data_IF_456191670618
#
_entry.id   IF_456191670618
#
_cell.length_a   1.000
_cell.length_b   1.000
_cell.length_c   1.000
_cell.angle_alpha   90.00
_cell.angle_beta   90.00
_cell.angle_gamma   90.00
#
_symmetry.space_group_name_H-M   'P 1'
#
loop_
_entity.id
_entity.type
_entity.pdbx_description
1 polymer ?
#
# COMPACT_ATOMS: atom_id res chain seq x y z
N UNK A 1 -10.18 4.03 1.53
CA UNK A 1 -8.65 3.60 1.35
C UNK A 1 -7.93 4.34 1.57
N UNK A 2 -6.58 4.98 2.36
CA UNK A 2 -5.99 5.98 2.37
C UNK A 2 -4.65 5.99 1.04
N UNK A 3 -3.88 7.07 1.06
CA UNK A 3 -3.15 7.10 -0.17
C UNK A 3 -1.92 6.82 0.53
N UNK A 4 -1.27 5.74 0.05
CA UNK A 4 0.25 5.01 0.53
C UNK A 4 0.89 5.44 -0.58
N UNK A 5 0.90 5.14 -1.82
CA UNK A 5 1.78 5.86 -2.63
C UNK A 5 3.00 6.77 -2.53
N UNK A 6 4.34 6.34 -2.77
CA UNK A 6 5.96 6.45 -2.19
C UNK A 6 6.14 6.67 -0.48
N UNK A 7 5.03 5.94 0.07
CA UNK A 7 5.20 5.85 1.73
C UNK A 7 5.92 4.61 1.87
N UNK A 8 6.85 4.29 3.01
CA UNK A 8 7.42 3.26 3.01
C UNK A 8 6.25 2.21 4.15
N UNK A 9 6.74 0.66 4.10
CA UNK A 9 5.84 0.13 5.16
C UNK A 9 5.37 0.41 6.51
N UNK A 10 6.42 0.76 6.50
CA UNK A 10 6.89 1.35 8.58
C UNK A 10 5.39 2.44 8.75
N UNK A 11 5.15 3.65 7.69
CA UNK A 11 4.53 4.34 7.66
C UNK A 11 3.21 3.97 7.76
N UNK A 12 3.01 2.50 6.36
CA UNK A 12 1.48 2.27 5.90
C UNK A 12 1.07 1.85 6.84
N UNK A 13 1.71 0.66 8.05
CA UNK A 13 1.41 -0.48 8.93
C UNK A 13 0.34 0.19 9.85
N UNK A 14 0.67 1.37 10.33
CA UNK A 14 -0.31 2.11 11.35
C UNK A 14 -1.62 2.35 10.70
N UNK A 15 -1.51 3.24 9.62
CA UNK A 15 -2.47 3.47 8.67
C UNK A 15 -3.41 2.21 8.72
N UNK A 16 -2.81 1.21 7.79
CA UNK A 16 -4.03 -0.16 7.47
C UNK A 16 -4.84 0.02 8.95
N UNK A 17 -4.01 -0.43 9.98
CA UNK A 17 -4.50 -1.05 11.33
C UNK A 17 -5.92 0.04 11.93
N UNK A 18 -5.52 1.65 11.63
CA UNK A 18 -6.57 2.35 11.67
C UNK A 18 -8.19 2.14 10.87
N UNK A 19 -7.70 1.45 9.54
CA UNK A 19 -8.64 1.54 8.71
C UNK A 19 -9.71 -0.02 9.26
N UNK A 20 -9.00 -0.86 10.47
CA UNK A 20 -10.19 -2.09 11.06
C UNK A 20 -9.06 -3.47 10.24
N UNK A 21 -10.43 -4.46 10.08
CA UNK A 21 -9.93 -5.77 9.33
C UNK A 21 -9.70 -5.54 8.08
N UNK A 22 -8.41 -5.31 7.51
CA UNK A 22 -8.00 -5.96 6.43
C UNK A 22 -7.08 -6.58 5.76
N UNK A 23 -7.27 -7.44 4.44
CA UNK A 23 -6.23 -8.08 4.38
C UNK A 23 -5.36 -7.60 2.84
N UNK A 24 -4.01 -7.66 3.79
CA UNK A 24 -3.04 -6.99 3.36
C UNK A 24 -2.23 -8.06 2.55
N UNK A 25 -1.98 -7.63 1.20
CA UNK A 25 -1.14 -8.26 0.46
C UNK A 25 0.36 -7.03 -0.04
N UNK A 26 1.31 -7.46 -0.17
CA UNK A 26 2.45 -7.03 -0.49
C UNK A 26 3.09 -7.68 -2.07
N UNK A 27 3.30 -7.04 -3.09
CA UNK A 27 4.21 -7.39 -4.30
C UNK A 27 5.35 -6.52 -3.87
N UNK A 28 6.27 -7.21 -5.01
CA UNK A 28 7.79 -6.47 -5.50
C UNK A 28 7.90 -6.28 -6.72
N UNK A 29 7.68 -5.27 -7.63
CA UNK A 29 8.18 -5.08 -9.12
C UNK A 29 9.53 -4.29 -9.27
N UNK A 30 10.76 -4.74 -9.99
CA UNK A 30 11.69 -3.64 -10.33
C UNK A 30 11.39 -2.67 -11.16
N UNK A 31 12.24 -1.55 -9.90
CA UNK A 31 11.88 -0.13 -10.76
C UNK A 31 13.31 0.73 -10.85
N UNK A 32 13.18 1.73 -12.09
CA UNK A 32 14.52 2.20 -12.78
C UNK A 32 14.82 3.13 -11.34
N UNK A 33 13.36 4.52 -11.21
CA UNK A 33 13.88 5.51 -10.05
C UNK A 33 14.23 4.41 -8.88
N UNK A 34 15.68 5.06 -8.52
CA UNK A 34 16.41 5.04 -6.95
C UNK A 34 14.75 5.58 -5.97
N UNK A 35 14.12 6.38 -6.42
CA UNK A 35 13.43 7.06 -5.55
C UNK A 35 11.99 5.97 -4.94
N UNK A 36 12.35 5.32 -5.97
CA UNK A 36 11.03 4.30 -5.68
C UNK A 36 11.07 2.98 -4.85
N UNK A 37 12.30 2.73 -4.75
CA UNK A 37 12.84 1.70 -4.24
C UNK A 37 12.82 1.86 -2.65
N UNK A 38 11.94 0.67 -2.12
CA UNK A 38 11.69 0.13 -0.77
C UNK A 38 10.28 0.94 -0.71
N UNK A 39 9.82 1.71 -1.45
CA UNK A 39 8.28 2.15 -0.91
C UNK A 39 6.96 1.82 -2.08
N UNK A 40 5.89 2.13 -1.93
CA UNK A 40 4.94 1.41 -2.35
C UNK A 40 5.10 2.38 -3.68
N UNK A 41 4.84 1.84 -5.13
CA UNK A 41 4.73 2.33 -6.08
C UNK A 41 3.35 2.44 -6.99
N UNK A 42 2.25 1.61 -6.50
CA UNK A 42 1.17 0.76 -6.26
C UNK A 42 0.19 0.79 -5.64
N UNK A 43 -1.11 0.99 -5.28
CA UNK A 43 -2.24 0.14 -4.53
C UNK A 43 -3.28 0.19 -5.04
N UNK A 44 -3.64 -0.94 -4.39
CA UNK A 44 -4.90 -1.61 -5.10
C UNK A 44 -6.35 -2.03 -3.41
N UNK A 45 -7.41 -1.12 -3.78
CA UNK A 45 -7.58 -0.38 -4.03
C UNK A 45 -7.14 1.32 -4.43
N UNK A 46 -7.91 1.94 -5.26
CA UNK A 46 -6.69 3.17 -5.32
C UNK A 46 -7.07 4.15 -4.23
N UNK A 47 -6.42 4.68 -3.78
CA UNK A 47 -6.51 6.17 -2.65
C UNK A 47 -7.79 6.76 -2.81
N UNK A 48 -8.50 6.92 -1.57
CA UNK A 48 -10.04 7.51 -1.24
C UNK A 48 -11.46 6.09 -2.01
N UNK A 49 -10.74 5.30 -2.32
CA UNK A 49 -12.12 4.58 -2.63
C UNK A 49 -12.61 3.88 -1.33
N UNK A 50 -13.56 3.09 -1.53
CA UNK A 50 -14.52 2.64 -0.29
C UNK A 50 -13.95 0.86 -0.05
N UNK A 51 -13.60 1.43 1.47
CA UNK A 51 -13.38 -0.02 2.11
C UNK A 51 -13.84 -0.90 2.79
N UNK A 52 -14.62 -2.23 2.28
CA UNK A 52 -15.43 -2.83 2.75
C UNK A 52 -14.88 -3.32 4.25
N UNK A 53 -15.54 -3.82 4.86
CA UNK A 53 -14.86 -5.03 6.18
C UNK A 53 -14.49 -5.93 5.83
N UNK A 54 -12.81 -6.23 5.79
CA UNK A 54 -12.64 -7.26 5.73
C UNK A 54 -11.93 -7.45 3.98
N UNK A 55 -12.20 -6.31 3.16
CA UNK A 55 -11.65 -5.74 2.32
C UNK A 55 -10.31 -6.05 1.56
N UNK A 56 -9.48 -6.52 0.89
CA UNK A 56 -8.40 -6.80 0.45
C UNK A 56 -7.52 -5.67 -0.47
N UNK A 57 -6.12 -5.19 0.17
CA UNK A 57 -5.40 -4.54 0.02
C UNK A 57 -4.10 -5.47 -0.52
N UNK A 58 -3.99 -4.48 -1.91
CA UNK A 58 -2.77 -5.12 -2.91
C UNK A 58 -1.79 -3.40 -2.91
N UNK A 59 -0.68 -4.31 -2.26
CA UNK A 59 0.22 -2.90 -2.06
C UNK A 59 1.57 -3.39 -2.88
N UNK A 60 2.28 -2.43 -3.76
CA UNK A 60 3.08 -3.12 -4.94
C UNK A 60 4.42 -1.80 -4.04
N UNK A 61 5.29 -3.07 -4.19
CA UNK A 61 6.73 -2.02 -3.76
C UNK A 61 7.30 -2.09 -4.79
N UNK A 62 8.68 -0.96 -5.07
CA UNK A 62 9.60 -0.78 -6.25
C UNK A 62 10.83 -1.58 -5.34
N UNK A 63 11.31 -2.74 -5.99
CA UNK A 63 13.00 -3.08 -5.45
C UNK A 63 13.69 -2.71 -6.61
#
# INVERSE_FOLDING_TARGET
MPNLAGLQWSDVKPLLRKLGRVNVTTKEVPVNDAEQKSRIVSQDPAAGAHLEPGAKIVLTFGV
#
